data_IF_287002374700
#
_entry.id   IF_287002374700
#
_cell.length_a   1.000
_cell.length_b   1.000
_cell.length_c   1.000
_cell.angle_alpha   90.00
_cell.angle_beta   90.00
_cell.angle_gamma   90.00
#
_symmetry.space_group_name_H-M   'P 1'
#
loop_
_entity.id
_entity.type
_entity.pdbx_description
1 polymer ?
#
# COMPACT_ATOMS: atom_id res chain seq x y z
N UNK A 1 -11.31 13.39 0.33
CA UNK A 1 -10.05 12.71 0.91
C UNK A 1 -10.54 12.78 1.91
N UNK A 2 -11.39 11.79 3.22
CA UNK A 2 -11.74 11.72 4.59
C UNK A 2 -11.23 11.03 5.06
N UNK A 3 -10.63 9.65 5.08
CA UNK A 3 -10.32 8.63 6.06
C UNK A 3 -9.74 9.39 6.91
N UNK A 4 -9.11 8.95 7.87
CA UNK A 4 -8.56 9.08 9.60
C UNK A 4 -8.05 8.13 9.61
N UNK A 5 -6.78 7.75 9.69
CA UNK A 5 -6.12 6.49 10.82
C UNK A 5 -6.63 6.58 11.61
N UNK A 6 -7.38 5.23 12.24
CA UNK A 6 -7.60 5.19 13.89
C UNK A 6 -6.39 4.99 14.70
N UNK A 7 -5.55 5.59 14.93
CA UNK A 7 -4.27 5.57 15.75
C UNK A 7 -4.39 5.32 17.04
N UNK A 8 -5.71 5.08 18.06
CA UNK A 8 -5.70 4.66 19.07
C UNK A 8 -5.17 3.26 19.16
N UNK A 9 -6.54 2.71 17.77
CA UNK A 9 -6.65 1.34 17.73
C UNK A 9 -4.70 0.89 17.34
N UNK A 10 -3.57 1.45 17.60
CA UNK A 10 -2.22 1.16 17.14
C UNK A 10 -1.53 1.61 18.60
N UNK A 11 -2.52 2.01 19.53
CA UNK A 11 -1.70 2.37 20.82
C UNK A 11 -0.40 1.76 21.41
N UNK A 12 -0.33 -0.06 21.37
CA UNK A 12 -0.30 -0.61 21.85
C UNK A 12 0.98 -1.51 21.09
N UNK A 13 1.10 -1.07 19.73
CA UNK A 13 1.59 -1.43 18.32
C UNK A 13 3.02 -0.40 18.12
N UNK A 14 4.56 -1.37 17.66
CA UNK A 14 5.15 -0.20 17.14
C UNK A 14 5.57 -0.32 15.69
N UNK A 15 4.55 -1.54 15.29
CA UNK A 15 4.76 -1.37 13.25
C UNK A 15 3.70 -1.62 13.19
N UNK A 16 3.05 -1.16 12.08
CA UNK A 16 1.48 -1.28 11.21
C UNK A 16 1.60 -1.65 9.89
N UNK A 17 1.57 -2.80 9.22
CA UNK A 17 1.50 -3.20 8.37
C UNK A 17 0.51 -3.77 7.24
N UNK A 18 -0.54 -3.62 6.36
CA UNK A 18 -1.41 -3.82 5.48
C UNK A 18 -1.11 -5.50 5.90
N UNK A 19 -1.95 -6.72 5.79
CA UNK A 19 -1.30 -8.13 5.43
C UNK A 19 -2.09 -8.52 7.08
N UNK A 20 -2.56 -10.07 6.57
CA UNK A 20 -2.74 -11.07 7.42
C UNK A 20 -2.02 -11.95 8.00
N UNK A 21 -2.49 -12.12 9.54
CA UNK A 21 -1.61 -13.48 10.52
C UNK A 21 -1.47 -14.42 9.83
N UNK A 22 -2.66 -15.11 9.32
CA UNK A 22 -2.47 -16.92 8.97
C UNK A 22 -1.38 -16.58 7.83
N UNK A 23 -1.42 -15.41 6.36
CA UNK A 23 -0.41 -15.58 5.45
C UNK A 23 0.64 -15.54 5.89
N UNK A 24 1.03 -14.27 7.25
CA UNK A 24 2.48 -14.25 7.09
C UNK A 24 2.93 -14.64 7.99
N UNK A 25 2.40 -15.62 9.27
CA UNK A 25 2.82 -16.46 10.18
C UNK A 25 2.85 -17.41 9.78
N UNK A 26 1.90 -18.67 9.16
CA UNK A 26 1.29 -19.61 9.24
C UNK A 26 1.61 -20.35 7.76
N UNK A 27 1.28 -19.37 6.98
CA UNK A 27 1.65 -20.05 5.25
C UNK A 27 2.97 -19.68 4.72
N UNK A 28 3.39 -18.00 5.55
CA UNK A 28 4.92 -17.72 5.24
C UNK A 28 5.09 -17.33 3.69
N UNK A 29 3.89 -16.45 2.98
CA UNK A 29 3.74 -16.04 2.27
C UNK A 29 4.05 -14.56 1.87
N UNK A 30 4.91 -14.41 0.88
CA UNK A 30 5.78 -13.31 0.82
C UNK A 30 5.33 -12.21 0.03
N UNK A 31 3.84 -12.05 -0.20
CA UNK A 31 2.92 -11.29 -0.02
C UNK A 31 1.63 -11.27 1.06
N UNK A 32 1.97 -12.01 1.85
CA UNK A 32 1.16 -11.72 3.66
C UNK A 32 1.33 -10.33 4.03
N UNK A 33 1.93 -9.61 3.72
CA UNK A 33 2.10 -8.33 4.09
C UNK A 33 3.06 -7.74 3.06
N UNK A 34 2.59 -5.95 3.30
CA UNK A 34 2.99 -5.07 2.44
C UNK A 34 3.98 -4.01 3.09
N UNK A 35 5.24 -3.26 2.52
CA UNK A 35 6.30 -2.50 3.30
C UNK A 35 6.17 -1.33 2.51
N UNK A 36 5.22 -1.55 1.51
CA UNK A 36 5.28 0.25 1.05
C UNK A 36 4.48 1.24 1.52
N UNK A 37 3.34 0.98 2.34
CA UNK A 37 2.80 1.76 3.42
C UNK A 37 2.48 1.02 4.70
N UNK A 38 3.37 1.27 5.35
CA UNK A 38 3.42 1.35 6.84
C UNK A 38 3.89 2.59 7.69
N UNK A 39 3.23 2.23 9.21
CA UNK A 39 3.75 3.24 10.04
C UNK A 39 4.69 2.38 11.02
N UNK A 40 5.45 3.06 11.18
CA UNK A 40 6.57 2.88 12.59
C UNK A 40 7.30 4.40 14.09
N UNK A 41 6.87 3.48 14.67
CA UNK A 41 6.88 4.71 15.86
C UNK A 41 8.03 4.95 16.40
N UNK A 42 8.47 6.00 16.79
CA UNK A 42 9.80 6.22 16.87
C UNK A 42 9.96 5.81 18.38
N UNK A 43 10.85 4.87 18.62
CA UNK A 43 11.26 4.52 19.65
C UNK A 43 12.09 2.95 19.79
N UNK A 44 12.91 2.47 20.82
CA UNK A 44 14.09 1.94 20.80
C UNK A 44 13.68 0.42 19.95
N UNK A 45 12.54 0.07 20.39
CA UNK A 45 11.96 -1.30 19.90
C UNK A 45 12.13 -1.16 18.23
N UNK A 46 12.15 0.05 17.72
CA UNK A 46 11.54 0.20 16.08
C UNK A 46 13.41 0.43 15.65
N UNK A 47 14.30 0.64 16.18
CA UNK A 47 15.65 0.91 16.01
C UNK A 47 15.75 -0.63 15.88
N UNK A 48 15.69 -1.42 16.86
CA UNK A 48 16.20 -2.81 16.91
C UNK A 48 15.86 -3.72 15.77
N UNK A 49 14.44 -3.44 15.47
CA UNK A 49 13.80 -3.92 13.87
C UNK A 49 14.52 -3.78 12.54
N UNK A 50 14.63 -2.30 12.67
CA UNK A 50 15.90 -1.83 11.54
C UNK A 50 16.99 -2.57 11.68
N UNK A 51 17.37 -2.79 12.94
CA UNK A 51 18.65 -3.23 12.78
C UNK A 51 18.82 -5.43 12.08
N UNK A 52 17.49 -5.57 12.75
CA UNK A 52 17.01 -7.13 12.49
C UNK A 52 16.93 -7.17 11.02
N UNK A 53 16.09 -6.07 10.33
CA UNK A 53 15.89 -6.03 9.14
C UNK A 53 16.98 -5.86 7.67
N UNK A 54 17.58 -5.25 8.45
CA UNK A 54 18.90 -4.72 7.38
C UNK A 54 19.60 -5.92 6.80
N UNK A 55 19.98 -7.04 7.47
CA UNK A 55 20.81 -7.68 6.83
C UNK A 55 21.27 -8.53 5.28
N UNK A 56 19.90 -8.64 5.13
CA UNK A 56 19.21 -8.78 3.78
C UNK A 56 20.08 -7.70 2.78
N UNK A 57 20.02 -6.63 3.22
CA UNK A 57 19.84 -5.68 2.52
C UNK A 57 21.09 -5.27 1.53
N UNK A 58 22.44 -5.32 1.84
CA UNK A 58 23.55 -5.08 1.26
C UNK A 58 23.49 -5.53 -0.28
N UNK A 59 23.78 -4.89 -1.34
CA UNK A 59 24.14 -5.20 -2.81
C UNK A 59 25.27 -6.29 -3.07
N UNK A 60 25.16 -6.95 -4.02
CA UNK A 60 25.61 -8.25 -4.55
C UNK A 60 25.52 -9.63 -3.66
N UNK A 61 26.26 -10.29 -3.54
CA UNK A 61 26.55 -11.47 -2.91
C UNK A 61 25.90 -11.78 -1.50
N UNK A 62 25.50 -11.22 -1.24
CA UNK A 62 24.67 -10.56 0.11
C UNK A 62 23.11 -10.69 0.07
N UNK A 63 23.20 -10.03 -0.90
CA UNK A 63 21.42 -9.80 -1.18
C UNK A 63 21.22 -10.79 -1.98
N UNK A 64 22.10 -11.57 -3.09
CA UNK A 64 21.77 -12.72 -4.09
C UNK A 64 21.55 -14.22 -3.15
N UNK A 65 22.14 -14.23 -2.57
CA UNK A 65 22.33 -15.77 -1.47
C UNK A 65 21.04 -14.96 -0.47
N UNK A 66 21.10 -14.31 -0.06
CA UNK A 66 19.55 -13.77 0.93
C UNK A 66 18.30 -14.25 -0.34
N UNK A 67 18.04 -13.58 -1.47
CA UNK A 67 17.36 -14.21 -2.36
C UNK A 67 16.44 -15.16 -2.46
N UNK A 68 17.79 -15.66 -2.93
CA UNK A 68 17.92 -17.95 -2.88
C UNK A 68 17.45 -18.50 -1.96
N UNK A 69 17.53 -18.12 -0.85
CA UNK A 69 17.44 -18.28 0.77
C UNK A 69 15.81 -17.58 1.03
N UNK A 70 15.12 -16.45 0.54
CA UNK A 70 13.70 -16.28 0.67
C UNK A 70 12.73 -16.62 -0.68
N UNK A 71 13.19 -16.84 -1.24
CA UNK A 71 12.75 -18.09 -2.42
C UNK A 71 12.78 -19.27 -2.01
N UNK A 72 13.05 -19.62 -1.46
CA UNK A 72 13.14 -20.74 -0.60
C UNK A 72 12.56 -21.32 0.53
N UNK A 73 12.50 -20.35 1.56
CA UNK A 73 11.70 -20.03 2.78
C UNK A 73 10.16 -19.88 2.71
N UNK A 74 9.91 -18.69 1.24
CA UNK A 74 8.40 -18.20 1.31
C UNK A 74 7.73 -18.43 0.15
N UNK A 75 6.28 -19.09 0.91
CA UNK A 75 5.54 -19.54 -0.33
C UNK A 75 5.16 -18.33 -1.74
N UNK A 76 5.26 -18.74 -2.56
CA UNK A 76 5.21 -18.13 -4.15
C UNK A 76 5.77 -17.18 -4.39
N UNK A 77 7.09 -17.33 -3.88
CA UNK A 77 7.77 -15.77 -3.96
C UNK A 77 8.83 -16.44 -5.33
N UNK A 78 8.93 -15.28 -6.19
CA UNK A 78 9.72 -15.69 -7.61
C UNK A 78 11.01 -16.01 -6.94
N UNK A 79 12.57 -16.14 -8.33
CA UNK A 79 13.53 -16.31 -7.79
C UNK A 79 13.70 -14.61 -8.14
N UNK A 80 14.87 -14.12 -7.42
CA UNK A 80 15.31 -12.31 -7.31
C UNK A 80 16.10 -12.56 -6.29
N UNK A 81 16.56 -11.70 -6.36
CA UNK A 81 17.37 -10.93 -5.03
C UNK A 81 16.54 -10.52 -3.84
N UNK A 82 17.26 -10.71 -2.66
CA UNK A 82 16.39 -9.78 -1.33
C UNK A 82 15.76 -8.65 -1.72
N UNK A 83 14.34 -8.65 -1.61
CA UNK A 83 13.45 -7.52 -0.92
C UNK A 83 12.81 -7.21 0.48
N UNK A 84 13.30 -5.86 0.53
CA UNK A 84 12.54 -5.37 1.87
C UNK A 84 11.20 -6.03 2.40
N UNK A 85 10.55 -6.41 1.64
CA UNK A 85 8.59 -7.11 1.81
C UNK A 85 9.12 -8.24 1.99
N UNK A 86 9.67 -9.13 1.29
CA UNK A 86 9.95 -10.41 1.58
C UNK A 86 10.99 -10.69 2.99
N UNK A 87 12.07 -10.07 3.43
CA UNK A 87 12.74 -9.91 4.59
C UNK A 87 11.98 -9.41 5.39
N UNK A 88 11.26 -9.10 5.67
CA UNK A 88 10.30 -8.65 6.62
C UNK A 88 9.20 -10.11 7.46
N UNK A 89 9.07 -10.54 5.82
CA UNK A 89 8.31 -11.91 6.43
C UNK A 89 8.73 -13.00 6.96
N UNK A 90 9.92 -13.22 6.54
CA UNK A 90 10.65 -13.96 6.89
C UNK A 90 11.20 -13.59 8.20
N UNK A 91 11.51 -12.38 8.42
CA UNK A 91 11.97 -11.65 9.99
C UNK A 91 10.79 -11.91 11.26
N UNK A 92 9.32 -12.07 10.31
CA UNK A 92 8.23 -12.06 11.33
C UNK A 92 7.93 -13.66 11.52
N UNK A 93 7.71 -14.19 10.85
CA UNK A 93 7.66 -15.68 10.91
C UNK A 93 8.41 -16.58 11.14
N UNK A 94 9.93 -16.21 11.04
CA UNK A 94 11.01 -16.72 12.12
C UNK A 94 11.54 -16.44 13.08
N UNK A 95 11.36 -15.29 13.77
CA UNK A 95 11.14 -14.77 15.31
C UNK A 95 9.84 -13.81 15.92
N UNK A 96 8.90 -14.54 15.58
CA UNK A 96 7.31 -13.97 16.01
C UNK A 96 7.70 -13.76 17.36
N UNK A 97 7.98 -14.79 18.06
CA UNK A 97 7.90 -14.64 19.83
C UNK A 97 8.67 -13.37 20.15
N UNK A 98 9.76 -12.79 19.44
CA UNK A 98 10.50 -11.88 19.40
C UNK A 98 9.82 -10.81 19.12
N UNK A 99 9.27 -10.63 17.78
CA UNK A 99 8.70 -9.17 17.07
C UNK A 99 7.09 -9.08 17.01
N UNK A 100 6.19 -9.81 17.27
CA UNK A 100 5.06 -10.59 16.83
C UNK A 100 4.22 -9.26 17.31
N UNK A 101 4.43 -9.25 18.90
CA UNK A 101 3.21 -8.34 19.92
C UNK A 101 3.29 -7.01 19.94
N UNK A 102 4.34 -6.72 18.90
CA UNK A 102 4.32 -5.16 18.58
C UNK A 102 4.27 -4.58 17.01
N UNK A 103 3.86 -5.76 15.92
CA UNK A 103 3.16 -6.03 15.01
C UNK A 103 1.92 -5.87 15.16
N UNK A 104 1.43 -4.77 13.90
CA UNK A 104 -0.12 -4.96 13.63
C UNK A 104 -0.21 -5.25 12.92
N UNK A 105 -0.58 -6.35 12.03
CA UNK A 105 -1.55 -6.23 10.68
C UNK A 105 -2.44 -6.03 10.38
N UNK A 106 -2.80 -5.04 9.47
CA UNK A 106 -3.95 -4.08 9.48
C UNK A 106 -4.95 -5.32 8.03
N UNK A 107 -5.98 -4.90 8.32
CA UNK A 107 -6.38 -5.90 6.89
C UNK A 107 -7.97 -5.34 6.70
N UNK A 108 -8.58 -4.39 7.89
CA UNK A 108 -9.39 -3.71 8.36
C UNK A 108 -10.13 -2.54 6.70
N UNK A 109 -9.06 -1.85 6.25
CA UNK A 109 -8.67 -0.84 5.37
C UNK A 109 -7.62 -0.90 4.63
N UNK A 110 -7.64 -0.54 3.13
CA UNK A 110 -6.60 -0.72 2.32
C UNK A 110 -5.19 0.48 2.81
N UNK A 111 -4.81 0.47 3.87
CA UNK A 111 -3.30 0.86 3.96
C UNK A 111 -2.52 0.75 3.01
N UNK A 112 -2.14 -0.40 2.42
CA UNK A 112 -2.07 -0.44 0.80
C UNK A 112 -3.12 -1.85 0.66
N UNK A 113 -3.80 -0.99 -0.81
CA UNK A 113 -4.42 -1.84 -1.63
C UNK A 113 -4.18 -1.67 -2.78
N UNK A 114 -4.08 -3.02 -3.59
CA UNK A 114 -3.53 -3.67 -4.85
C UNK A 114 -4.06 -3.13 -5.66
N UNK A 115 -3.36 -2.29 -6.76
CA UNK A 115 -4.39 -1.33 -7.56
C UNK A 115 -5.19 -2.23 -9.01
N UNK A 116 -4.76 -3.72 -9.07
CA UNK A 116 -5.81 -4.64 -10.23
C UNK A 116 -6.97 -4.69 -9.50
N UNK A 117 -7.04 -4.68 -8.48
CA UNK A 117 -8.76 -5.43 -8.19
C UNK A 117 -9.51 -3.95 -7.57
N UNK A 118 -8.89 -2.38 -7.78
CA UNK A 118 -9.43 -1.64 -7.05
C UNK A 118 -9.67 -0.15 -8.49
N UNK A 119 -8.91 -0.08 -9.71
CA UNK A 119 -8.85 0.87 -10.51
C UNK A 119 -10.19 0.66 -11.23
N UNK A 120 -10.51 -0.69 -11.64
CA UNK A 120 -11.63 -1.18 -12.56
C UNK A 120 -12.75 -0.99 -11.80
N UNK A 121 -13.13 -0.64 -10.60
CA UNK A 121 -14.26 -0.36 -9.18
C UNK A 121 -14.41 1.30 -9.22
N UNK A 122 -13.71 1.93 -9.74
CA UNK A 122 -13.69 3.37 -9.02
C UNK A 122 -15.09 4.04 -9.47
N UNK A 123 -15.57 3.99 -10.47
CA UNK A 123 -16.54 4.00 -10.98
C UNK A 123 -17.97 4.14 -10.08
N UNK A 124 -18.03 2.17 -10.41
CA UNK A 124 -18.88 1.60 -9.22
C UNK A 124 -18.49 2.01 -7.72
N UNK A 125 -17.83 3.05 -7.20
CA UNK A 125 -17.45 3.53 -6.13
C UNK A 125 -17.67 5.22 -5.99
N UNK A 126 -18.15 5.88 -6.98
CA UNK A 126 -18.35 6.52 -7.15
C UNK A 126 -19.69 6.85 -6.94
N UNK A 127 -20.48 5.81 -7.99
CA UNK A 127 -21.67 5.72 -7.76
C UNK A 127 -23.02 4.71 -6.41
N UNK A 128 -21.94 3.97 -5.32
CA UNK A 128 -22.91 3.52 -4.45
C UNK A 128 -22.30 4.21 -3.17
N UNK A 129 -20.63 4.58 -3.11
CA UNK A 129 -20.36 4.83 -1.81
C UNK A 129 -19.51 6.76 -1.95
N UNK A 130 -19.08 6.52 -0.47
CA UNK A 130 -18.70 8.32 -0.26
C UNK A 130 -17.07 7.80 -0.42
N UNK A 131 -16.70 9.02 -0.15
CA UNK A 131 -15.00 9.17 0.38
C UNK A 131 -15.33 9.20 2.22
N UNK A 132 -14.03 8.33 2.83
CA UNK A 132 -14.12 8.53 3.93
C UNK A 132 -13.86 6.90 5.02
N UNK A 133 -14.40 5.75 4.00
CA UNK A 133 -14.41 4.51 4.68
C UNK A 133 -13.08 3.64 4.55
N UNK A 134 -12.23 3.81 3.41
CA UNK A 134 -10.92 3.30 3.63
C UNK A 134 -10.64 2.20 2.81
N UNK A 135 -11.88 1.56 2.83
CA UNK A 135 -11.69 -0.06 2.38
C UNK A 135 -12.33 -0.34 0.84
N UNK A 136 -12.95 -1.23 0.49
CA UNK A 136 -13.38 -1.71 -0.65
C UNK A 136 -14.16 -0.94 -0.95
N UNK A 137 -14.81 -0.55 -0.60
CA UNK A 137 -15.79 0.79 -0.59
C UNK A 137 -15.43 2.05 -1.19
N UNK A 138 -14.50 2.49 -0.50
CA UNK A 138 -13.38 3.70 -0.99
C UNK A 138 -12.25 3.44 -0.19
N UNK A 139 -10.81 3.08 -1.39
CA UNK A 139 -9.36 2.93 -0.43
C UNK A 139 -8.93 3.78 -0.16
N UNK A 140 -8.27 3.37 1.02
CA UNK A 140 -7.36 4.91 1.14
C UNK A 140 -6.08 4.95 0.39
N UNK A 141 -5.17 3.92 -0.17
CA UNK A 141 -4.13 3.96 -1.13
C UNK A 141 -4.77 2.82 -1.99
N UNK A 142 -4.42 3.28 -3.00
CA UNK A 142 -4.29 2.58 -4.45
C UNK A 142 -2.36 2.50 -4.86
N UNK A 143 -2.44 0.96 -4.43
CA UNK A 143 -0.55 1.27 -4.72
C UNK A 143 -0.18 0.12 -5.86
N UNK A 144 0.35 1.11 -7.17
CA UNK A 144 0.75 0.58 -8.15
C UNK A 144 2.11 -0.48 -8.31
N UNK A 145 1.78 -1.54 -7.41
CA UNK A 145 3.23 -2.59 -7.42
C UNK A 145 3.21 -3.20 -9.08
N UNK A 146 4.36 -3.25 -9.17
CA UNK A 146 4.65 -3.96 -10.42
C UNK A 146 5.16 -3.11 -11.21
N UNK A 147 4.63 -1.81 -11.60
CA UNK A 147 4.56 -1.09 -12.82
C UNK A 147 5.34 0.03 -13.21
N UNK A 148 6.19 -0.07 -11.85
CA UNK A 148 7.34 0.06 -12.27
C UNK A 148 7.59 1.52 -13.18
N UNK A 149 6.74 2.75 -13.37
CA UNK A 149 7.06 3.71 -14.52
C UNK A 149 8.10 5.13 -14.55
N UNK A 150 8.85 4.76 -13.26
CA UNK A 150 10.55 5.24 -13.73
C UNK A 150 11.38 4.43 -14.42
N UNK A 151 11.32 2.81 -14.20
CA UNK A 151 11.96 1.72 -14.71
C UNK A 151 11.33 1.69 -15.81
N UNK A 152 12.63 0.20 -16.42
CA UNK A 152 12.85 -0.03 -17.65
C UNK A 152 12.05 -1.72 -18.00
N UNK A 153 11.61 -1.92 -16.57
CA UNK A 153 11.00 -3.75 -16.65
C UNK A 153 9.81 -3.64 -14.92
N UNK A 154 9.20 -3.09 -16.08
CA UNK A 154 7.84 -3.29 -15.34
C UNK A 154 7.37 -4.91 -15.52
N UNK A 155 6.21 -5.34 -14.39
CA UNK A 155 5.29 -6.60 -14.38
C UNK A 155 4.17 -6.58 -14.64
N UNK A 156 3.78 -5.65 -15.48
CA UNK A 156 2.44 -5.44 -16.27
C UNK A 156 2.66 -4.22 -17.79
N UNK A 157 2.22 -4.07 -18.32
CA UNK A 157 2.00 -3.47 -19.54
C UNK A 157 1.91 -1.55 -19.07
N UNK A 158 3.01 -1.15 -19.29
CA UNK A 158 3.12 0.53 -19.11
C UNK A 158 2.20 1.51 -19.13
N UNK A 159 1.71 1.18 -20.53
CA UNK A 159 0.36 1.63 -20.94
C UNK A 159 -0.86 1.87 -19.86
N UNK A 160 -0.66 0.31 -19.90
CA UNK A 160 -2.18 0.02 -18.76
C UNK A 160 -1.90 1.03 -17.47
N UNK A 161 -0.42 0.64 -17.08
CA UNK A 161 -0.35 1.37 -15.55
C UNK A 161 -0.42 2.43 -15.81
N UNK A 162 0.05 3.58 -16.74
CA UNK A 162 -0.08 5.21 -16.77
C UNK A 162 -1.62 5.33 -16.63
N UNK A 163 -2.24 4.75 -17.71
CA UNK A 163 -4.04 5.28 -17.73
C UNK A 163 -3.98 4.98 -16.16
N UNK A 164 -3.99 3.91 -15.99
CA UNK A 164 -4.66 3.77 -14.72
C UNK A 164 -4.55 4.49 -13.30
N UNK A 165 -2.76 4.74 -13.24
CA UNK A 165 -2.41 6.08 -12.13
C UNK A 165 -3.11 7.38 -12.52
N UNK A 166 -3.40 7.66 -13.70
CA UNK A 166 -4.19 9.15 -13.96
C UNK A 166 -5.69 8.91 -13.61
N UNK A 167 -6.27 7.43 -13.68
CA UNK A 167 -7.40 7.45 -13.14
C UNK A 167 -7.34 7.55 -11.36
N UNK A 168 -6.46 6.58 -11.27
CA UNK A 168 -6.16 7.00 -9.61
C UNK A 168 -6.26 7.83 -8.79
N UNK A 169 -5.30 9.40 -9.85
CA UNK A 169 -4.84 10.24 -9.41
C UNK A 169 -6.30 11.45 -9.39
N UNK A 170 -6.82 11.50 -10.64
CA UNK A 170 -8.14 12.12 -10.35
C UNK A 170 -9.81 11.69 -9.80
N UNK A 171 -9.39 10.48 -9.31
CA UNK A 171 -10.30 9.84 -8.58
C UNK A 171 -10.42 10.47 -6.69
N UNK A 172 -8.58 10.55 -6.89
CA UNK A 172 -8.16 11.35 -5.02
C UNK A 172 -8.76 13.07 -5.61
N UNK A 173 -7.99 13.63 -6.95
CA UNK A 173 -8.43 14.61 -7.42
C UNK A 173 -9.57 15.35 -7.31
N UNK A 174 -10.46 14.58 -7.51
CA UNK A 174 -12.11 15.08 -7.81
C UNK A 174 -12.43 15.99 -6.52
N UNK A 175 -11.77 15.09 -5.20
CA UNK A 175 -12.76 14.91 -3.81
C UNK A 175 -11.80 16.29 -2.98
N UNK A 176 -10.71 16.44 -3.90
CA UNK A 176 -10.08 18.26 -3.40
C UNK A 176 -10.93 19.47 -4.57
N UNK A 177 -10.97 19.16 -5.33
CA UNK A 177 -11.46 19.88 -6.69
C UNK A 177 -12.56 19.68 -6.08
N UNK A 178 -13.54 18.96 -5.96
CA UNK A 178 -15.04 19.13 -5.22
C UNK A 178 -15.19 20.77 -4.02
N UNK A 179 -14.09 20.68 -3.06
CA UNK A 179 -13.88 21.51 -2.30
C UNK A 179 -14.46 23.43 -3.60
N UNK A 180 -13.83 23.59 -4.43
CA UNK A 180 -13.45 24.87 -5.25
C UNK A 180 -14.66 24.39 -5.73
N UNK A 181 -15.94 23.65 -5.68
CA UNK A 181 -16.96 23.45 -6.84
C UNK A 181 -16.46 22.96 -8.44
N UNK A 182 -15.37 22.10 -8.26
CA UNK A 182 -14.87 21.55 -9.59
C UNK A 182 -15.02 20.49 -9.84
N UNK A 183 -14.98 19.40 -10.82
CA UNK A 183 -15.07 17.89 -10.77
C UNK A 183 -14.14 17.40 -12.20
N UNK A 184 -13.23 17.05 -12.62
CA UNK A 184 -13.26 16.05 -13.87
C UNK A 184 -13.90 15.38 -14.73
N UNK A 185 -14.14 15.83 -15.92
CA UNK A 185 -15.25 15.36 -16.67
C UNK A 185 -15.48 13.93 -16.85
N UNK A 186 -14.05 13.38 -16.61
CA UNK A 186 -13.99 12.03 -16.63
C UNK A 186 -12.78 11.61 -15.69
N UNK A 187 -12.55 10.03 -14.89
CA UNK A 187 -11.55 9.68 -14.72
C UNK A 187 -10.07 9.77 -15.55
N UNK A 188 -10.59 9.11 -16.77
CA UNK A 188 -9.51 8.97 -17.98
C UNK A 188 -9.06 10.69 -18.60
N UNK A 189 -9.41 11.56 -18.14
CA UNK A 189 -9.36 12.90 -18.62
C UNK A 189 -8.85 14.13 -17.45
N UNK A 190 -8.14 14.76 -18.19
CA UNK A 190 -7.24 15.96 -17.18
C UNK A 190 -8.21 17.11 -17.21
N UNK A 191 -9.56 17.66 -18.13
CA UNK A 191 -10.22 18.31 -17.88
C UNK A 191 -11.37 18.29 -16.95
N UNK A 192 -11.34 19.61 -16.61
CA UNK A 192 -12.47 19.72 -14.96
C UNK A 192 -13.24 20.80 -15.93
N UNK A 193 -14.47 20.47 -14.75
CA UNK A 193 -15.61 21.26 -15.33
C UNK A 193 -16.22 21.58 -14.20
N UNK A 194 -16.77 23.18 -14.06
CA UNK A 194 -17.64 23.47 -12.74
C UNK A 194 -18.69 22.72 -12.36
N UNK A 195 -19.14 22.34 -10.98
CA UNK A 195 -20.09 21.97 -10.52
C UNK A 195 -21.21 22.56 -9.61
N UNK A 196 -20.45 23.60 -9.49
CA UNK A 196 -21.32 24.87 -8.42
C UNK A 196 -21.37 25.98 -9.08
N UNK A 197 -22.66 27.15 -9.04
CA UNK A 197 -22.47 28.41 -9.35
C UNK A 197 -21.34 29.12 -8.43
N UNK A 198 -20.70 30.65 -8.93
CA UNK A 198 -20.10 31.11 -8.59
C UNK A 198 -20.91 31.35 -6.64
N UNK A 199 -20.69 31.75 -5.53
CA UNK A 199 -21.21 32.09 -4.43
C UNK A 199 -20.54 33.19 -3.82
N UNK A 200 -21.86 34.55 -4.26
CA UNK A 200 -21.62 35.66 -3.90
C UNK A 200 -20.37 35.85 -2.30
N UNK A 201 -20.66 34.83 -1.33
CA UNK A 201 -20.28 34.98 0.04
C UNK A 201 -19.50 33.23 -0.22
N UNK A 202 -18.72 32.78 -0.42
CA UNK A 202 -18.13 31.64 0.08
C UNK A 202 -17.75 31.79 1.75
N UNK A 203 -17.94 30.13 2.61
CA UNK A 203 -17.79 29.96 3.58
C UNK A 203 -16.69 30.54 4.59
#
# INVERSE_FOLDING_TARGET
MEFEVPWEKYKDSNLVMHGWKEMVYDQRNWVGLNTGSFFIRNCQWSLDVLDAWAPMGPRGKVRDEAGKLLARELKGRPVFEADDQSAMVYLLATQRDKWGDKVYLENSYYLHGYWEILVDRYEEMIEKFHPGLGDDRWPLVTHFVGCKPCGKAGDYPVERCLKQMDRAFNFGDNQILQIYGFVHNSLAGWRVRRVRGEISNPP
#
